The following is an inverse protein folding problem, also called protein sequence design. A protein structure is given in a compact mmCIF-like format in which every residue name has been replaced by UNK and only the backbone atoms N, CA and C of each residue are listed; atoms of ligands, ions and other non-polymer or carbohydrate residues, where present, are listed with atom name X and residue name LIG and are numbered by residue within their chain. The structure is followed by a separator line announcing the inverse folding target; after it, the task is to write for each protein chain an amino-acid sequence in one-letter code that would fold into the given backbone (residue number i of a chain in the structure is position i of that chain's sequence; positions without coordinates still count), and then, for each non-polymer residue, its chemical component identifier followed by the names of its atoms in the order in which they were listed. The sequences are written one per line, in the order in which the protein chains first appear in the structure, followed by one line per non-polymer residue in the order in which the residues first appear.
data_IF_797458543217
#
_entry.id   IF_797458543217
#
_cell.length_a   1.000
_cell.length_b   1.000
_cell.length_c   1.000
_cell.angle_alpha   90.00
_cell.angle_beta   90.00
_cell.angle_gamma   90.00
#
_symmetry.space_group_name_H-M   'P 1'
#
loop_
_entity.id
_entity.type
_entity.pdbx_description
1 polymer ?
#
# COMPACT_ATOMS: atom_id res chain seq x y z
N UNK A 1 29.17 20.25 -11.54
CA UNK A 1 27.59 20.81 -10.85
C UNK A 1 26.30 20.91 -12.44
N UNK A 2 25.54 20.23 -11.90
CA UNK A 2 24.86 20.20 -12.42
C UNK A 2 23.88 21.82 -12.99
N UNK A 3 23.66 22.14 -14.13
CA UNK A 3 22.86 23.64 -14.16
C UNK A 3 21.58 23.42 -13.70
N UNK A 4 21.21 24.16 -12.95
CA UNK A 4 19.94 24.13 -12.59
C UNK A 4 18.38 23.76 -13.42
N UNK A 5 18.48 24.61 -14.29
CA UNK A 5 18.06 23.99 -16.31
C UNK A 5 17.71 22.54 -16.39
N UNK A 6 18.95 22.13 -16.04
CA UNK A 6 19.12 20.60 -16.42
C UNK A 6 18.77 19.21 -15.93
N UNK A 7 18.90 19.92 -14.07
CA UNK A 7 18.13 19.16 -13.30
C UNK A 7 16.56 19.19 -13.21
N UNK A 8 16.23 20.76 -13.70
CA UNK A 8 14.31 20.64 -13.07
C UNK A 8 14.01 19.92 -14.62
N UNK A 9 14.70 20.06 -16.05
CA UNK A 9 14.24 19.12 -16.92
C UNK A 9 14.29 17.76 -16.50
N UNK A 10 15.24 17.24 -15.59
CA UNK A 10 15.64 15.63 -15.23
C UNK A 10 14.45 15.84 -14.67
N UNK A 11 14.15 16.24 -13.27
CA UNK A 11 13.31 15.92 -12.46
C UNK A 11 11.87 16.42 -13.06
N UNK A 12 11.54 17.23 -14.11
CA UNK A 12 10.34 17.09 -14.29
C UNK A 12 9.56 15.81 -15.29
N UNK A 13 10.59 15.22 -15.85
CA UNK A 13 10.69 14.64 -16.63
C UNK A 13 10.17 13.11 -16.11
N UNK A 14 11.09 12.89 -14.89
CA UNK A 14 10.63 11.71 -13.78
C UNK A 14 9.09 11.97 -13.38
N UNK A 15 9.09 13.33 -12.72
CA UNK A 15 7.79 13.39 -11.42
C UNK A 15 6.21 13.40 -12.40
N UNK A 16 6.44 13.99 -13.58
CA UNK A 16 5.13 13.90 -15.30
C UNK A 16 4.45 12.53 -15.23
N UNK A 17 5.31 11.05 -15.30
CA UNK A 17 4.76 9.97 -15.42
C UNK A 17 4.39 9.71 -14.04
N UNK A 18 4.60 10.13 -12.79
CA UNK A 18 4.63 9.34 -11.78
C UNK A 18 2.98 10.66 -10.91
N UNK A 19 2.98 11.79 -11.80
CA UNK A 19 2.26 12.23 -11.47
C UNK A 19 0.75 12.02 -12.08
N UNK A 20 1.03 11.69 -13.59
CA UNK A 20 -0.25 10.72 -14.18
C UNK A 20 -0.54 9.77 -13.63
N UNK A 21 0.20 8.38 -13.28
CA UNK A 21 0.15 7.27 -12.75
C UNK A 21 -0.82 7.34 -11.18
N UNK A 22 -0.36 8.34 -10.78
CA UNK A 22 -1.50 8.72 -9.18
C UNK A 22 -2.35 9.57 -9.62
N UNK A 23 -2.35 10.15 -10.46
CA UNK A 23 -3.95 10.94 -11.19
C UNK A 23 -5.11 9.65 -11.78
N UNK A 24 -4.39 8.82 -12.41
CA UNK A 24 -5.14 7.53 -12.85
C UNK A 24 -5.82 7.01 -11.81
N UNK A 25 -5.10 6.82 -10.72
CA UNK A 25 -5.13 5.59 -9.69
C UNK A 25 -6.29 6.33 -8.48
N UNK A 26 -6.00 7.76 -8.50
CA UNK A 26 -7.06 8.77 -8.21
C UNK A 26 -8.64 8.68 -8.64
N UNK A 27 -8.63 8.70 -9.85
CA UNK A 27 -9.29 8.40 -10.51
C UNK A 27 -10.73 7.20 -10.77
N UNK A 28 -9.98 5.94 -10.21
CA UNK A 28 -10.30 4.49 -10.14
C UNK A 28 -10.50 4.54 -8.65
N UNK A 29 -10.30 5.08 -8.33
CA UNK A 29 -10.42 4.81 -6.21
C UNK A 29 -11.94 5.80 -6.15
N UNK A 30 -12.31 7.11 -6.94
CA UNK A 30 -13.26 7.33 -6.92
C UNK A 30 -14.68 6.62 -7.70
N UNK A 31 -13.71 6.05 -9.06
CA UNK A 31 -14.78 5.60 -9.87
C UNK A 31 -15.48 4.56 -8.86
N UNK A 32 -14.86 3.04 -8.04
CA UNK A 32 -14.99 2.91 -7.20
C UNK A 32 -15.98 2.86 -6.01
N UNK A 33 -15.35 4.32 -5.69
CA UNK A 33 -16.25 4.37 -3.91
C UNK A 33 -17.86 5.16 -4.36
N UNK A 34 -17.83 5.26 -5.83
CA UNK A 34 -19.43 5.54 -6.92
C UNK A 34 -20.11 4.58 -6.72
N UNK A 35 -19.06 3.66 -7.47
CA UNK A 35 -19.96 2.67 -7.66
C UNK A 35 -20.64 1.75 -6.33
N UNK A 36 -19.65 1.85 -5.36
CA UNK A 36 -20.19 1.07 -4.49
C UNK A 36 -21.28 1.57 -3.92
N UNK A 37 -21.40 2.98 -3.64
CA UNK A 37 -22.44 4.21 -2.97
C UNK A 37 -23.99 3.67 -4.05
N UNK A 38 -23.87 3.64 -5.37
CA UNK A 38 -25.21 2.62 -5.79
C UNK A 38 -25.48 1.47 -5.01
N UNK A 39 -24.71 0.79 -4.86
CA UNK A 39 -25.01 -0.29 -4.59
C UNK A 39 -25.96 -0.37 -2.87
N UNK A 40 -25.06 0.18 -1.90
CA UNK A 40 -25.78 0.26 -0.73
C UNK A 40 -24.85 1.26 0.28
N UNK A 41 -25.44 1.80 1.15
CA UNK A 41 -24.79 2.83 2.25
C UNK A 41 -23.68 1.39 3.16
N UNK A 42 -24.76 0.69 3.47
CA UNK A 42 -23.80 -0.52 4.05
C UNK A 42 -22.16 -0.84 3.67
N UNK A 43 -22.64 -1.02 2.64
CA UNK A 43 -21.69 -1.58 1.48
C UNK A 43 -20.24 -0.77 1.36
N UNK A 44 -20.75 0.36 1.25
CA UNK A 44 -19.78 1.81 1.11
C UNK A 44 -18.76 2.34 2.52
N UNK A 45 -20.09 2.11 3.40
CA UNK A 45 -19.44 2.05 5.09
C UNK A 45 -17.97 1.27 5.46
N UNK A 46 -18.38 -0.20 4.89
CA UNK A 46 -17.97 -1.13 5.28
C UNK A 46 -16.45 -1.31 4.80
N UNK A 47 -16.79 -1.06 3.04
CA UNK A 47 -15.44 -1.26 2.42
C UNK A 47 -14.32 0.18 3.05
N UNK A 48 -14.94 1.46 3.57
CA UNK A 48 -14.13 2.48 3.92
C UNK A 48 -13.44 1.93 5.20
N UNK A 49 -14.28 1.28 6.18
CA UNK A 49 -13.97 0.71 7.49
C UNK A 49 -12.90 -0.21 6.82
N UNK A 50 -12.81 -1.42 5.72
CA UNK A 50 -12.02 -1.86 6.22
C UNK A 50 -10.63 -1.51 4.83
N UNK A 51 -10.59 -0.26 4.26
CA UNK A 51 -9.71 0.30 3.53
C UNK A 51 -9.04 1.02 4.67
N UNK A 52 -9.43 1.37 5.67
CA UNK A 52 -8.92 2.11 6.94
C UNK A 52 -7.65 1.16 7.37
N UNK A 53 -8.15 -0.30 7.52
CA UNK A 53 -7.27 -1.44 7.78
C UNK A 53 -6.41 -1.45 7.14
N UNK A 54 -6.50 -1.65 5.68
CA UNK A 54 -5.64 -1.53 4.38
C UNK A 54 -4.43 -0.33 4.90
N UNK A 55 -5.11 0.84 4.57
CA UNK A 55 -4.04 1.97 4.89
C UNK A 55 -2.86 1.83 5.93
N UNK A 56 -3.61 1.34 6.84
CA UNK A 56 -2.04 0.98 8.60
C UNK A 56 -0.95 0.19 7.55
N UNK A 57 -1.28 -1.06 6.97
CA UNK A 57 -0.14 -2.01 6.04
C UNK A 57 0.13 -0.88 5.15
N UNK A 58 -0.49 0.22 4.42
CA UNK A 58 0.29 0.79 3.50
C UNK A 58 1.13 1.74 4.44
N UNK A 59 0.72 1.95 5.29
CA UNK A 59 1.66 3.06 6.06
C UNK A 59 3.46 2.23 6.50
N UNK A 60 2.88 1.20 6.61
CA UNK A 60 3.95 0.06 7.51
C UNK A 60 4.99 -0.02 6.18
N UNK A 61 4.38 -0.19 5.21
CA UNK A 61 5.30 -0.84 3.31
C UNK A 61 5.90 0.88 2.95
N UNK A 62 5.22 1.88 3.29
CA UNK A 62 5.74 3.85 3.06
C UNK A 62 6.56 4.13 3.78
N UNK A 63 6.78 3.76 5.04
CA UNK A 63 7.91 3.11 5.96
C UNK A 63 9.10 2.93 5.77
N UNK A 64 8.90 1.74 5.32
CA UNK A 64 9.93 0.63 4.49
C UNK A 64 10.30 1.05 3.42
N UNK A 65 9.47 1.07 2.40
CA UNK A 65 10.41 1.49 1.41
C UNK A 65 10.79 2.93 0.81
N UNK A 66 10.65 3.63 2.00
CA UNK A 66 11.46 5.04 2.04
C UNK A 66 12.79 5.26 3.17
N UNK A 67 13.05 4.42 4.05
CA UNK A 67 13.73 3.91 4.83
C UNK A 67 14.99 3.06 3.95
N UNK A 68 14.47 1.89 3.04
CA UNK A 68 15.31 1.17 2.34
C UNK A 68 16.12 1.80 1.16
N UNK A 69 14.95 3.03 0.53
CA UNK A 69 15.91 3.91 -0.35
C UNK A 69 16.82 4.89 0.12
N UNK A 70 16.76 5.42 0.75
CA UNK A 70 17.70 6.11 1.67
C UNK A 70 18.98 5.07 1.52
N UNK A 71 18.70 4.46 2.48
CA UNK A 71 20.13 3.00 2.80
C UNK A 71 20.62 2.82 1.29
N UNK A 72 20.12 2.30 0.81
CA UNK A 72 20.40 2.16 -0.93
C UNK A 72 20.78 3.71 -1.62
N UNK A 73 20.68 4.76 -1.29
CA UNK A 73 21.21 5.72 -2.15
C UNK A 73 22.43 6.17 -1.86
N UNK A 74 22.53 5.93 -0.58
CA UNK A 74 23.56 6.02 0.43
C UNK A 74 25.07 5.29 -0.30
N UNK A 75 24.83 4.27 -0.10
CA UNK A 75 25.60 2.89 -0.34
C UNK A 75 25.82 2.70 -2.05
N UNK A 76 25.05 3.06 -2.33
CA UNK A 76 25.11 3.26 -4.18
C UNK A 76 26.15 4.51 -4.26
N UNK A 77 25.72 5.58 -3.54
CA UNK A 77 26.56 6.54 -3.74
C UNK A 77 28.05 6.11 -3.00
N UNK A 78 28.26 4.86 -2.96
CA UNK A 78 29.91 4.44 -1.96
C UNK A 78 30.48 3.63 -3.18
N UNK A 79 29.65 3.05 -4.25
CA UNK A 79 29.32 1.62 -4.80
C UNK A 79 29.67 0.79 -4.74
N UNK A 80 29.02 0.40 -3.34
CA UNK A 80 28.96 -1.06 -2.45
C UNK A 80 27.55 -1.74 -2.86
N UNK A 81 27.89 -2.14 -4.41
CA UNK A 81 26.70 -2.66 -4.77
C UNK A 81 25.86 -3.84 -4.06
N UNK A 82 26.84 -4.89 -3.19
CA UNK A 82 26.36 -6.09 -2.46
C UNK A 82 25.79 -5.59 -1.08
N UNK A 83 26.06 -4.41 -0.56
CA UNK A 83 25.37 -3.94 0.70
C UNK A 83 24.14 -3.54 0.24
N UNK A 84 23.84 -3.34 -1.16
CA UNK A 84 22.97 -2.55 -1.39
C UNK A 84 21.67 -3.51 -1.42
N UNK A 85 22.30 -5.27 -2.43
CA UNK A 85 21.48 -6.32 -2.10
C UNK A 85 20.95 -6.65 -1.37
N UNK A 86 21.70 -6.72 -0.14
CA UNK A 86 21.57 -7.42 1.07
C UNK A 86 20.12 -6.21 1.75
N UNK A 87 20.31 -4.70 1.95
CA UNK A 87 19.18 -4.06 2.12
C UNK A 87 17.83 -4.38 1.16
N UNK A 88 18.09 -4.51 0.53
CA UNK A 88 16.27 -4.94 -0.86
C UNK A 88 16.09 -6.05 0.06
N UNK A 89 17.41 -7.21 0.22
CA UNK A 89 16.76 -8.39 -0.13
C UNK A 89 15.96 -8.77 2.10
N UNK A 90 17.01 -7.66 2.49
CA UNK A 90 16.23 -7.86 4.09
C UNK A 90 14.69 -7.08 4.24
N UNK A 91 14.79 -5.83 3.48
CA UNK A 91 13.24 -5.27 3.42
C UNK A 91 12.41 -6.01 2.79
N UNK A 92 12.78 -6.49 1.64
CA UNK A 92 11.53 -7.89 0.94
C UNK A 92 11.65 -8.94 2.08
N UNK A 93 12.06 -9.53 3.07
CA UNK A 93 11.46 -10.55 3.72
C UNK A 93 10.79 -9.96 4.87
N UNK A 94 11.06 -8.51 5.30
CA UNK A 94 10.44 -7.98 6.18
C UNK A 94 8.78 -7.87 5.81
N UNK A 95 9.07 -7.24 3.96
CA UNK A 95 7.77 -6.82 3.74
C UNK A 95 6.84 -8.19 3.51
N UNK A 96 7.58 -9.52 2.92
CA UNK A 96 6.48 -10.60 3.20
C UNK A 96 5.95 -11.17 4.04
N UNK A 97 7.31 -11.09 5.07
CA UNK A 97 6.49 -11.46 6.46
C UNK A 97 5.32 -10.76 7.24
N UNK A 98 5.80 -9.46 6.66
CA UNK A 98 4.47 -8.61 7.45
C UNK A 98 3.35 -8.49 6.51
N UNK A 99 3.17 -8.97 5.20
CA UNK A 99 1.50 -9.18 4.49
C UNK A 99 1.70 -10.52 5.24
N UNK A 100 2.19 -11.94 5.41
CA UNK A 100 1.67 -12.48 5.54
C UNK A 100 0.96 -12.33 6.81
N UNK A 101 1.58 -11.91 7.88
CA UNK A 101 0.72 -11.86 8.90
C UNK A 101 -0.37 -11.18 9.11
N UNK A 102 -0.91 -10.26 8.49
CA UNK A 102 -1.97 -9.62 8.10
C UNK A 102 -2.81 -10.00 7.10
N UNK A 103 -2.58 -10.66 6.17
CA UNK A 103 -3.37 -11.84 5.17
C UNK A 103 -3.65 -12.63 6.23
N UNK A 104 -3.21 -13.65 7.03
CA UNK A 104 -3.23 -14.49 7.91
C UNK A 104 -4.76 -14.07 8.81
N UNK A 105 -4.57 -12.52 9.65
CA UNK A 105 -5.26 -11.78 10.50
C UNK A 105 -6.58 -11.66 9.83
N UNK A 106 -6.17 -10.81 8.50
CA UNK A 106 -8.12 -10.83 7.51
C UNK A 106 -8.19 -12.03 7.28
N UNK A 107 -7.33 -12.80 6.97
CA UNK A 107 -8.21 -14.28 6.73
C UNK A 107 -8.94 -14.80 7.82
N UNK A 108 -8.60 -15.09 9.08
CA UNK A 108 -9.29 -15.79 9.65
C UNK A 108 -9.86 -15.29 10.94
N UNK A 109 -9.47 -14.19 11.03
CA UNK A 109 -10.12 -13.41 12.01
C UNK A 109 -10.86 -11.92 11.60
N UNK A 110 -11.66 -11.29 10.44
CA UNK A 110 -12.14 -10.72 9.59
C UNK A 110 -13.17 -9.80 10.60
N UNK A 111 -14.23 -10.52 11.33
CA UNK A 111 -14.84 -10.19 12.26
C UNK A 111 -14.46 -9.00 13.27
N UNK A 112 -13.42 -9.97 14.17
CA UNK A 112 -12.41 -9.58 14.82
C UNK A 112 -11.97 -7.92 14.36
N UNK A 113 -11.55 -7.61 13.42
CA UNK A 113 -10.92 -6.36 12.91
C UNK A 113 -11.98 -5.58 12.84
N UNK A 114 -13.46 -6.07 12.08
CA UNK A 114 -14.33 -5.02 12.16
C UNK A 114 -15.28 -4.23 12.88
N UNK A 115 -14.99 -5.56 13.88
CA UNK A 115 -15.70 -4.89 15.52
C UNK A 115 -14.79 -4.52 16.11
N UNK A 116 -13.44 -3.63 15.76
CA UNK A 116 -12.62 -2.78 16.13
C UNK A 116 -12.90 -1.46 15.83
N UNK A 117 -13.45 -1.50 14.57
CA UNK A 117 -14.10 0.32 13.75
C UNK A 117 -15.96 0.23 13.71
N UNK A 118 -15.95 -0.47 14.13
CA UNK A 118 -17.57 -0.51 13.92
C UNK A 118 -18.41 -1.62 15.35
N UNK A 119 -19.55 -0.82 15.62
CA UNK A 119 -20.79 -1.64 15.83
C UNK A 119 -21.93 -2.40 15.92
N UNK A 120 -21.84 -1.67 14.26
CA UNK A 120 -22.88 -2.02 13.09
C UNK A 120 -23.32 -3.62 13.27
N UNK A 121 -24.13 -4.65 13.18
CA UNK A 121 -23.82 -5.97 12.88
C UNK A 121 -24.11 -6.07 10.77
N UNK A 122 -24.57 -5.08 10.54
CA UNK A 122 -25.17 -5.05 8.97
C UNK A 122 -23.30 -4.87 8.37
N UNK A 123 -22.90 -3.62 8.87
CA UNK A 123 -21.38 -3.48 8.15
C UNK A 123 -19.94 -4.43 8.97
N UNK A 124 -20.46 -4.84 10.06
CA UNK A 124 -19.52 -6.00 10.25
C UNK A 124 -19.56 -7.16 9.08
N UNK A 125 -20.86 -7.30 8.71
CA UNK A 125 -21.41 -8.90 7.93
C UNK A 125 -20.85 -8.55 6.87
N UNK A 126 -21.00 -6.98 6.33
CA UNK A 126 -20.39 -6.86 4.59
C UNK A 126 -18.59 -6.70 4.92
N UNK A 127 -18.34 -6.05 5.49
CA UNK A 127 -16.77 -5.52 6.04
C UNK A 127 -16.07 -6.86 6.09
N UNK A 128 -16.17 -7.58 6.90
CA UNK A 128 -15.61 -9.28 6.86
C UNK A 128 -15.71 -10.08 5.97
N UNK A 129 -16.38 -9.83 4.83
CA UNK A 129 -16.93 -10.56 3.45
C UNK A 129 -15.67 -9.88 2.72
N UNK A 130 -15.43 -8.72 2.58
CA UNK A 130 -15.30 -7.76 1.93
C UNK A 130 -13.52 -8.07 2.33
N UNK A 131 -13.23 -7.95 3.71
CA UNK A 131 -12.05 -8.28 4.23
C UNK A 131 -11.37 -9.49 3.57
N UNK A 132 -11.95 -10.39 3.85
CA UNK A 132 -11.43 -11.90 3.19
C UNK A 132 -11.12 -11.85 2.13
N UNK A 133 -11.89 -11.26 1.31
CA UNK A 133 -11.32 -11.28 -0.26
C UNK A 133 -10.43 -10.20 -0.42
N UNK A 134 -9.95 -9.45 -0.23
CA UNK A 134 -8.98 -8.09 0.22
C UNK A 134 -7.76 -8.88 0.50
N UNK A 135 -7.88 -9.57 1.48
CA UNK A 135 -6.90 -10.39 1.90
C UNK A 135 -5.60 -11.20 1.26
N UNK A 136 -6.27 -11.84 0.03
CA UNK A 136 -5.37 -12.13 -0.88
C UNK A 136 -4.52 -11.13 -1.42
N UNK A 137 -4.88 -9.72 -1.58
CA UNK A 137 -4.44 -9.15 -2.34
C UNK A 137 -2.85 -8.33 -1.69
N UNK A 138 -3.20 -8.17 0.04
CA UNK A 138 -2.22 -7.83 0.39
C UNK A 138 -0.61 -8.78 0.34
N UNK A 139 -0.74 -10.06 0.15
CA UNK A 139 0.36 -11.34 -0.30
C UNK A 139 1.44 -9.98 -1.76
N UNK A 140 0.61 -10.49 -2.82
CA UNK A 140 1.03 -9.06 -3.46
C UNK A 140 1.42 -8.07 -3.37
N UNK A 141 0.78 -7.27 -2.86
CA UNK A 141 1.49 -5.96 -2.33
C UNK A 141 2.61 -6.32 -1.64
N UNK A 142 2.79 -7.02 -0.56
CA UNK A 142 3.73 -7.16 0.05
C UNK A 142 5.20 -7.67 -0.96
N UNK A 143 5.05 -8.13 -2.04
CA UNK A 143 5.76 -8.68 -3.07
C UNK A 143 6.18 -7.48 -3.41
N UNK A 144 4.99 -6.82 -4.45
CA UNK A 144 5.08 -5.14 -5.25
C UNK A 144 5.70 -3.88 -4.73
N UNK A 145 5.69 -3.83 -3.31
CA UNK A 145 5.74 -2.51 -3.23
C UNK A 145 7.40 -2.40 -2.58
N UNK A 146 8.08 -3.26 -2.70
CA UNK A 146 9.87 -3.34 -2.21
C UNK A 146 10.29 -3.11 -3.54
N UNK A 147 10.16 -3.44 -4.51
CA UNK A 147 10.69 -3.55 -6.18
C UNK A 147 10.58 -2.39 -6.59
#
# INVERSE_FOLDING_TARGET
MLNKKDFLKYASKLAFPIMIQNLIGTLVNIADTVMLGYVSQTAMSASSLANQYTFILFCLYYGMATGTSVLCAQYWGKGDKKTVEKILGLAERISLISSLIFFIISFFMPTTIMRIFTNSPDTIAAGSEYLRVISFSFVFMGFSQVL
#
